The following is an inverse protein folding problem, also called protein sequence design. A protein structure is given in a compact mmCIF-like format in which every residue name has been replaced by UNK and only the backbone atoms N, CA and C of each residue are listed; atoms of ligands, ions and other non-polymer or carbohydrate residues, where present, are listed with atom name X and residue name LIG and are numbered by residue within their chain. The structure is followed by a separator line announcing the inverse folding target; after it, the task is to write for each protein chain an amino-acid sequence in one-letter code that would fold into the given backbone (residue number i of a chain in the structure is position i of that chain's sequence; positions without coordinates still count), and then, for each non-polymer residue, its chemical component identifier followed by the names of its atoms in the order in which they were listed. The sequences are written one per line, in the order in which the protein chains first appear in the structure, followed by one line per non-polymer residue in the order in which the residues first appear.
data_IF_483612362842
#
_entry.id   IF_483612362842
#
_cell.length_a   1.000
_cell.length_b   1.000
_cell.length_c   1.000
_cell.angle_alpha   90.00
_cell.angle_beta   90.00
_cell.angle_gamma   90.00
#
_symmetry.space_group_name_H-M   'P 1'
#
loop_
_entity.id
_entity.type
_entity.pdbx_description
1 polymer ?
#
# COMPACT_ATOMS: atom_id res chain seq x y z
N UNK A 1 30.91 7.43 2.37
CA UNK A 1 31.18 5.99 1.56
C UNK A 1 29.78 6.48 0.84
N UNK A 2 30.28 6.09 -0.78
CA UNK A 2 29.15 6.09 -1.40
C UNK A 2 28.24 4.81 -1.71
N UNK A 3 26.68 4.96 -1.17
CA UNK A 3 25.95 3.73 -1.37
C UNK A 3 24.89 3.92 -2.21
N UNK A 4 24.23 2.74 -2.89
CA UNK A 4 23.77 2.82 -3.55
C UNK A 4 21.92 3.21 -3.49
N UNK A 5 21.29 4.48 -3.71
CA UNK A 5 19.91 5.01 -3.46
C UNK A 5 18.58 3.77 -3.04
N UNK A 6 18.68 2.90 -4.11
CA UNK A 6 17.79 1.48 -3.23
C UNK A 6 18.30 0.49 -2.05
N UNK A 7 18.90 0.68 -1.71
CA UNK A 7 19.92 0.04 -0.14
C UNK A 7 19.45 1.27 0.73
N UNK A 8 19.77 2.44 0.57
CA UNK A 8 19.73 3.63 1.37
C UNK A 8 18.34 3.65 1.75
N UNK A 9 17.30 3.58 1.00
CA UNK A 9 16.00 3.64 0.86
C UNK A 9 15.49 2.58 1.99
N UNK A 10 15.99 1.39 1.63
CA UNK A 10 15.69 0.01 2.61
C UNK A 10 16.14 0.33 4.10
N UNK A 11 17.72 0.20 4.13
CA UNK A 11 18.28 0.70 5.20
C UNK A 11 17.42 1.61 6.36
N UNK A 12 16.87 2.46 5.40
CA UNK A 12 16.86 3.97 5.96
C UNK A 12 15.42 3.97 6.76
N UNK A 13 14.66 2.78 6.33
CA UNK A 13 13.23 2.83 6.70
C UNK A 13 12.23 3.10 5.87
N UNK A 14 12.59 3.89 4.53
CA UNK A 14 11.95 4.66 3.82
C UNK A 14 11.17 3.66 2.37
N UNK A 15 10.99 2.50 2.76
CA UNK A 15 10.76 1.53 1.51
C UNK A 15 11.16 0.26 2.95
N UNK A 16 9.69 -0.62 2.43
CA UNK A 16 9.66 -1.98 2.84
C UNK A 16 10.96 -2.93 2.77
N UNK A 17 11.22 -2.89 1.61
CA UNK A 17 12.16 -3.97 0.34
C UNK A 17 12.71 -3.41 -0.72
N UNK A 18 14.15 -4.02 -0.72
CA UNK A 18 14.84 -3.30 -2.26
C UNK A 18 13.75 -3.09 -3.21
N UNK A 19 12.98 -3.76 -3.52
CA UNK A 19 11.95 -4.14 -4.68
C UNK A 19 11.28 -2.91 -4.20
N UNK A 20 10.63 -2.39 -3.26
CA UNK A 20 9.84 -1.01 -3.04
C UNK A 20 10.48 0.00 -3.51
N UNK A 21 11.63 0.12 -2.82
CA UNK A 21 12.76 1.07 -3.68
C UNK A 21 13.04 1.79 -4.62
N UNK A 22 12.91 0.36 -5.39
CA UNK A 22 13.29 0.59 -7.04
C UNK A 22 11.90 0.89 -7.08
N UNK A 23 11.00 0.87 -6.57
CA UNK A 23 9.17 1.21 -7.38
C UNK A 23 8.96 2.38 -6.90
N UNK A 24 9.55 2.73 -5.61
CA UNK A 24 9.32 4.28 -5.50
C UNK A 24 10.70 5.30 -6.39
N UNK A 25 11.60 4.57 -6.42
CA UNK A 25 12.77 6.03 -7.41
C UNK A 25 12.09 5.41 -8.48
N UNK A 26 11.38 4.55 -9.42
CA UNK A 26 11.11 4.56 -10.69
C UNK A 26 9.83 5.33 -10.50
N UNK A 27 8.71 5.33 -9.67
CA UNK A 27 7.57 5.93 -9.77
C UNK A 27 8.21 7.82 -9.44
N UNK A 28 9.17 7.97 -9.63
CA UNK A 28 9.82 9.32 -9.93
C UNK A 28 9.42 10.23 -8.21
N UNK A 29 9.62 9.80 -7.42
CA UNK A 29 9.08 10.10 -5.98
C UNK A 29 9.78 10.27 -4.63
N UNK A 30 10.94 10.47 -5.35
CA UNK A 30 11.98 9.88 -4.23
C UNK A 30 13.07 11.45 -4.84
N UNK A 31 13.72 11.93 -3.58
CA UNK A 31 14.56 13.09 -3.71
C UNK A 31 15.80 13.21 -3.30
N UNK A 32 16.72 13.51 -3.42
CA UNK A 32 18.31 12.87 -2.65
C UNK A 32 18.31 14.87 -2.64
N UNK A 33 18.75 15.25 -1.97
CA UNK A 33 19.24 16.68 -1.54
C UNK A 33 18.37 17.71 -2.24
N UNK A 34 17.58 17.80 -2.29
CA UNK A 34 16.06 18.21 -3.43
C UNK A 34 15.96 18.01 -4.30
N UNK A 35 17.10 17.04 -5.42
CA UNK A 35 16.88 16.72 -6.58
C UNK A 35 16.16 15.84 -6.91
N UNK A 36 15.78 15.27 -7.78
CA UNK A 36 14.43 14.08 -8.25
C UNK A 36 15.69 13.14 -8.60
N UNK A 37 15.44 12.07 -8.12
CA UNK A 37 16.07 10.85 -8.50
C UNK A 37 15.18 9.11 -9.05
N UNK A 38 15.78 8.68 -10.40
CA UNK A 38 14.86 7.96 -11.40
C UNK A 38 15.92 6.71 -11.28
N UNK A 39 16.90 6.93 -11.00
CA UNK A 39 17.70 5.38 -11.06
C UNK A 39 18.05 4.94 -9.55
N UNK A 40 17.80 3.62 -9.74
CA UNK A 40 17.69 3.19 -8.24
C UNK A 40 19.43 2.45 -7.97
N UNK A 41 20.33 3.00 -8.86
CA UNK A 41 21.73 2.11 -9.20
C UNK A 41 22.30 3.56 -8.75
N UNK A 42 22.23 4.82 -8.50
CA UNK A 42 22.87 6.37 -8.58
C UNK A 42 23.48 6.12 -6.98
N UNK A 43 24.09 6.58 -6.95
CA UNK A 43 25.43 6.31 -5.57
C UNK A 43 25.44 7.56 -4.81
N UNK A 44 25.13 7.58 -3.66
CA UNK A 44 25.31 8.84 -2.80
C UNK A 44 26.04 8.76 -1.79
N UNK A 45 26.62 9.62 -0.83
CA UNK A 45 27.28 9.47 0.37
C UNK A 45 25.88 9.57 1.12
N UNK A 46 26.50 8.37 2.77
CA UNK A 46 25.48 8.30 3.25
C UNK A 46 25.15 8.59 4.25
N UNK A 47 25.46 10.39 4.35
CA UNK A 47 25.24 11.55 4.85
C UNK A 47 23.75 12.03 4.08
N UNK A 48 23.30 11.95 2.79
CA UNK A 48 23.02 12.67 1.49
C UNK A 48 21.57 12.34 2.31
N UNK A 49 20.63 13.93 2.13
CA UNK A 49 19.47 14.06 2.71
C UNK A 49 18.34 13.20 1.51
N UNK A 50 17.70 12.02 2.11
CA UNK A 50 16.38 11.72 1.10
C UNK A 50 15.20 11.68 1.77
N UNK A 51 14.11 12.21 0.69
CA UNK A 51 12.92 12.09 0.87
C UNK A 51 12.55 11.23 0.23
N UNK A 52 11.28 10.70 0.28
CA UNK A 52 9.93 9.96 -0.42
C UNK A 52 8.94 10.90 -0.44
N UNK A 53 8.55 12.33 -1.44
CA UNK A 53 7.50 12.43 -1.88
C UNK A 53 6.78 12.05 -2.23
N UNK A 54 5.25 11.45 -1.77
CA UNK A 54 4.36 10.77 -2.46
C UNK A 54 3.53 10.12 -1.02
N UNK A 55 2.21 10.15 -1.24
CA UNK A 55 1.11 9.61 -0.60
C UNK A 55 1.85 7.99 -0.64
N UNK A 56 2.38 7.02 0.52
CA UNK A 56 2.54 5.91 0.65
C UNK A 56 0.57 5.58 0.12
N UNK A 57 0.50 4.65 -0.24
CA UNK A 57 -0.90 4.15 -1.03
C UNK A 57 -1.88 3.97 0.49
N UNK A 58 -2.81 5.14 0.85
CA UNK A 58 -3.66 4.72 1.75
C UNK A 58 -4.38 3.23 2.29
N UNK A 59 -4.53 2.52 1.26
CA UNK A 59 -4.83 0.83 0.69
C UNK A 59 -3.44 0.17 0.45
N UNK A 60 -3.56 -1.18 0.78
CA UNK A 60 -2.70 -1.97 0.21
C UNK A 60 -2.95 -2.45 -1.25
N UNK A 61 -3.86 -2.11 -1.63
CA UNK A 61 -3.79 -1.53 -3.40
C UNK A 61 -4.33 -0.39 -3.64
N UNK A 62 -4.46 0.02 -5.12
CA UNK A 62 -5.21 1.57 -6.08
C UNK A 62 -6.70 1.11 -6.11
N UNK A 63 -7.33 -0.11 -5.67
CA UNK A 63 -8.38 -0.18 -5.51
C UNK A 63 -9.30 0.31 -4.65
N UNK A 64 -8.92 0.43 -3.54
CA UNK A 64 -9.15 1.33 -2.50
C UNK A 64 -9.89 2.47 -2.66
N UNK A 65 -8.82 2.99 -3.35
CA UNK A 65 -9.61 4.49 -3.84
C UNK A 65 -11.09 4.62 -4.79
N UNK A 66 -11.26 3.69 -5.48
CA UNK A 66 -12.15 3.70 -5.77
C UNK A 66 -13.63 3.70 -5.22
N UNK A 67 -13.35 2.64 -4.07
CA UNK A 67 -14.17 2.88 -3.29
C UNK A 67 -13.99 3.85 -1.89
N UNK A 68 -13.32 4.43 -1.33
CA UNK A 68 -13.05 5.44 -0.90
C UNK A 68 -14.40 6.84 -1.76
N UNK A 69 -13.58 7.09 -3.14
CA UNK A 69 -14.56 7.73 -3.77
C UNK A 69 -16.07 7.76 -4.04
N UNK A 70 -16.68 6.01 -4.18
CA UNK A 70 -17.92 5.92 -4.38
C UNK A 70 -18.48 6.74 -2.74
N UNK A 71 -17.67 6.00 -1.67
CA UNK A 71 -18.18 6.60 -0.48
C UNK A 71 -18.74 8.12 -0.29
N UNK A 72 -17.68 9.00 -0.60
CA UNK A 72 -17.75 10.20 -0.90
C UNK A 72 -18.68 10.75 -1.78
N UNK A 73 -18.99 9.95 -2.62
CA UNK A 73 -19.86 10.61 -3.89
C UNK A 73 -21.62 9.90 -3.38
N UNK A 74 -21.36 9.64 -2.79
CA UNK A 74 -22.86 8.46 -2.63
C UNK A 74 -22.97 8.90 -1.03
N UNK A 75 -22.24 9.37 -0.24
CA UNK A 75 -22.81 9.47 1.03
C UNK A 75 -22.41 8.02 1.94
N UNK A 76 -21.91 7.07 1.63
CA UNK A 76 -21.96 5.58 2.16
C UNK A 76 -21.24 5.57 3.20
N UNK A 77 -21.45 5.42 4.71
CA UNK A 77 -20.97 5.02 5.93
C UNK A 77 -20.54 4.03 6.28
N UNK A 78 -19.64 3.36 6.38
CA UNK A 78 -18.83 1.55 6.83
C UNK A 78 -19.11 1.71 8.73
N UNK A 79 -18.85 2.93 9.53
CA UNK A 79 -18.66 2.66 10.94
C UNK A 79 -19.46 1.49 11.39
N UNK A 80 -19.43 0.90 12.35
CA UNK A 80 -20.27 -0.25 12.61
C UNK A 80 -20.62 -1.53 11.82
N UNK A 81 -20.28 -1.10 10.41
CA UNK A 81 -21.25 -2.03 9.66
C UNK A 81 -20.18 -3.31 9.34
N UNK A 82 -20.61 -4.30 9.25
CA UNK A 82 -20.65 -5.58 8.48
C UNK A 82 -20.62 -5.55 6.75
N UNK A 83 -19.54 -6.42 6.53
CA UNK A 83 -19.08 -5.81 5.06
C UNK A 83 -18.88 -6.72 4.12
N UNK A 84 -19.10 -6.91 2.68
CA UNK A 84 -18.65 -7.95 2.12
C UNK A 84 -18.19 -7.31 0.28
N UNK A 85 -16.64 -7.87 0.38
CA UNK A 85 -15.89 -7.28 -0.56
C UNK A 85 -15.63 -8.79 -1.71
N UNK A 86 -16.96 -8.50 -2.92
CA UNK A 86 -16.26 -9.77 -3.63
C UNK A 86 -15.61 -9.58 -4.66
N UNK A 87 -14.65 -10.13 -5.00
CA UNK A 87 -13.82 -10.15 -5.66
C UNK A 87 -12.01 -9.24 -5.33
N UNK A 88 -11.84 -9.86 -3.98
CA UNK A 88 -11.18 -9.10 -3.06
C UNK A 88 -9.77 -8.94 -3.80
N UNK A 89 -9.64 -9.63 -4.53
CA UNK A 89 -7.99 -10.01 -4.96
C UNK A 89 -6.99 -9.45 -3.33
N UNK A 90 -6.32 -8.37 -4.15
CA UNK A 90 -5.08 -7.87 -2.99
C UNK A 90 -5.55 -7.30 -1.45
N UNK A 91 -6.87 -7.11 -1.54
CA UNK A 91 -8.14 -6.69 -0.51
C UNK A 91 -7.69 -5.00 -0.39
N UNK A 92 -7.88 -3.98 -1.52
CA UNK A 92 -7.96 -2.71 -1.53
C UNK A 92 -9.77 -2.13 -0.94
N UNK A 93 -10.70 -2.43 -1.57
CA UNK A 93 -11.52 -2.42 -1.10
C UNK A 93 -11.66 -2.90 0.82
N UNK A 94 -10.94 -4.35 1.13
CA UNK A 94 -11.13 -4.47 2.24
C UNK A 94 -10.72 -3.50 2.92
N UNK A 95 -9.55 -3.41 2.66
CA UNK A 95 -8.67 -2.17 3.61
C UNK A 95 -9.30 -0.95 3.73
N UNK A 96 -10.29 -0.77 2.35
CA UNK A 96 -10.79 0.59 2.31
C UNK A 96 -11.78 0.49 3.76
N UNK A 97 -12.47 -0.52 3.81
CA UNK A 97 -13.60 -0.90 4.24
C UNK A 97 -13.45 -0.53 6.20
N UNK A 98 -12.40 -1.43 6.42
CA UNK A 98 -11.61 -1.37 7.71
C UNK A 98 -11.04 -0.57 8.30
N UNK A 99 -10.43 0.39 7.47
CA UNK A 99 -9.83 2.11 7.37
C UNK A 99 -11.37 3.04 8.00
N UNK A 100 -12.35 2.49 7.65
CA UNK A 100 -13.70 3.48 7.20
C UNK A 100 -14.45 3.38 8.65
N UNK A 101 -14.28 2.10 9.44
CA UNK A 101 -15.20 2.02 10.75
C UNK A 101 -15.67 0.64 10.36
N UNK A 102 -15.48 -0.15 9.17
CA UNK A 102 -16.26 -1.82 9.23
C UNK A 102 -15.45 -2.27 10.53
N UNK A 103 -17.03 -3.22 11.19
CA UNK A 103 -16.17 -4.31 12.17
C UNK A 103 -15.77 -5.46 11.49
N UNK A 104 -16.69 -5.92 10.56
CA UNK A 104 -16.40 -6.98 9.47
C UNK A 104 -16.41 -7.12 8.34
N UNK A 105 -15.53 -7.88 7.60
CA UNK A 105 -15.42 -7.97 6.35
C UNK A 105 -15.17 -9.31 5.84
N UNK A 106 -16.31 -10.02 5.14
CA UNK A 106 -15.92 -11.03 4.35
C UNK A 106 -15.35 -10.85 3.18
N UNK A 107 -14.13 -11.20 2.43
CA UNK A 107 -12.83 -11.02 1.70
C UNK A 107 -13.68 -12.24 0.72
N UNK A 108 -13.99 -12.48 -0.47
CA UNK A 108 -14.67 -13.38 -1.37
C UNK A 108 -13.53 -12.93 -2.69
N UNK A 109 -13.01 -14.39 -3.07
CA UNK A 109 -12.35 -14.46 -4.46
C UNK A 109 -12.32 -15.71 -5.06
N UNK A 110 -12.04 -16.17 -6.15
CA UNK A 110 -12.48 -17.03 -6.71
C UNK A 110 -10.47 -17.47 -6.64
N UNK A 111 -9.36 -16.55 -6.58
CA UNK A 111 -7.71 -16.87 -6.59
C UNK A 111 -7.84 -17.43 -5.09
N UNK A 112 -6.50 -17.65 -5.11
CA UNK A 112 -6.10 -18.17 -3.91
C UNK A 112 -4.54 -17.45 -3.38
N UNK A 113 -4.26 -17.43 -2.49
CA UNK A 113 -3.10 -16.59 -2.04
C UNK A 113 -3.04 -14.73 -2.10
N UNK A 114 -3.62 -14.38 -2.50
CA UNK A 114 -3.96 -12.81 -3.20
C UNK A 114 -3.98 -12.08 -2.27
N UNK A 115 -5.36 -12.22 -1.07
CA UNK A 115 -5.22 -11.18 0.50
C UNK A 115 -3.78 -10.94 0.43
N UNK A 116 -3.25 -9.52 0.99
CA UNK A 116 -2.38 -8.97 1.51
C UNK A 116 -2.60 -9.47 2.77
N UNK A 117 -1.31 -9.72 3.51
CA UNK A 117 -0.77 -10.42 4.22
C UNK A 117 -1.24 -9.85 5.76
N UNK A 118 -1.04 -8.57 5.85
CA UNK A 118 -1.51 -7.72 7.17
C UNK A 118 -3.21 -8.31 6.99
N UNK A 119 -4.17 -7.79 5.71
CA UNK A 119 -5.75 -7.79 5.66
C UNK A 119 -5.97 -9.77 6.38
N UNK A 120 -5.62 -10.43 5.84
CA UNK A 120 -5.18 -11.78 6.19
C UNK A 120 -4.90 -12.24 7.28
N UNK A 121 -4.95 -11.41 8.20
CA UNK A 121 -4.04 -11.68 9.72
C UNK A 121 -5.14 -10.75 10.74
N UNK A 122 -5.47 -9.89 10.03
CA UNK A 122 -6.84 -9.12 10.73
C UNK A 122 -7.78 -9.68 11.13
N UNK A 123 -8.06 -9.44 12.58
CA UNK A 123 -9.61 -10.61 13.00
C UNK A 123 -10.57 -10.57 12.77
N UNK A 124 -11.28 -9.12 12.32
CA UNK A 124 -12.33 -8.43 11.39
C UNK A 124 -12.35 -9.05 10.06
N UNK A 125 -11.39 -9.33 9.54
CA UNK A 125 -11.39 -10.04 7.97
C UNK A 125 -11.89 -11.42 8.16
N UNK A 126 -12.91 -12.13 7.11
CA UNK A 126 -13.03 -13.64 7.44
C UNK A 126 -12.55 -13.89 6.01
N UNK A 127 -11.37 -14.33 5.27
CA UNK A 127 -11.29 -14.88 4.09
C UNK A 127 -11.45 -16.17 3.06
N UNK A 128 -12.61 -15.52 2.42
CA UNK A 128 -13.13 -16.44 1.73
C UNK A 128 -12.57 -16.98 0.28
N UNK A 129 -11.64 -17.52 0.41
CA UNK A 129 -11.02 -18.20 -1.15
C UNK A 129 -11.72 -19.56 -1.95
N UNK A 130 -11.33 -19.19 -3.05
CA UNK A 130 -11.95 -20.64 -4.25
C UNK A 130 -13.25 -20.56 -3.96
N UNK A 131 -14.55 -19.63 -3.74
CA UNK A 131 -15.84 -19.83 -3.45
C UNK A 131 -16.52 -19.15 -5.02
#
# INVERSE_FOLDING_TARGET
MKKRLDVMLFERGLADSREKAKRLIMAGIVYVDNNKEDKAGSTFDEEAVIEVRGKTLKYVSRGGLKLEKAMDVYGIRLDGMVCMDVGASTGGFTDCMLQNGAVKVYSVDVGHGQLDWKLRNDPRVVCMEKT
#
